data_IF_774132070055
#
_entry.id   IF_774132070055
#
_cell.length_a   1.000
_cell.length_b   1.000
_cell.length_c   1.000
_cell.angle_alpha   90.00
_cell.angle_beta   90.00
_cell.angle_gamma   90.00
#
_symmetry.space_group_name_H-M   'P 1'
#
loop_
_entity.id
_entity.type
_entity.pdbx_description
1 polymer ?
#
# COMPACT_ATOMS: atom_id res chain seq x y z
N UNK A 1 -26.60 15.63 8.02
CA UNK A 1 -26.48 14.41 7.11
C UNK A 1 -26.31 13.01 7.66
N UNK A 2 -26.81 12.16 7.09
CA UNK A 2 -26.42 10.65 7.41
C UNK A 2 -25.07 10.36 8.07
N UNK A 3 -24.40 9.45 8.52
CA UNK A 3 -22.64 9.13 8.46
C UNK A 3 -23.08 8.28 7.31
N UNK A 4 -21.77 8.18 6.61
CA UNK A 4 -21.27 7.42 5.57
C UNK A 4 -21.00 6.05 6.16
N UNK A 5 -21.71 5.04 5.46
CA UNK A 5 -20.85 3.95 4.77
C UNK A 5 -19.03 3.88 5.07
N UNK A 6 -18.39 3.19 4.67
CA UNK A 6 -17.14 3.19 4.19
C UNK A 6 -16.65 1.26 4.24
N UNK A 7 -16.46 1.63 2.66
CA UNK A 7 -16.09 0.08 2.23
C UNK A 7 -14.40 0.36 1.75
N UNK A 8 -13.82 -0.27 2.50
CA UNK A 8 -12.14 0.09 2.21
C UNK A 8 -11.37 -1.42 1.90
N UNK A 9 -11.04 -1.13 0.68
CA UNK A 9 -10.49 -2.23 -0.33
C UNK A 9 -8.59 -1.79 -0.50
N UNK A 10 -7.84 -2.91 -0.01
CA UNK A 10 -6.72 -3.14 0.03
C UNK A 10 -6.07 -3.88 -0.48
N UNK A 11 -5.08 -3.73 -1.40
CA UNK A 11 -4.11 -4.79 -2.84
C UNK A 11 -3.03 -5.00 -1.22
N UNK A 12 -2.47 -6.15 -1.76
CA UNK A 12 -0.86 -6.31 -1.19
C UNK A 12 -0.30 -6.22 -2.57
N UNK A 13 1.24 -5.85 -2.38
CA UNK A 13 1.67 -5.90 -3.59
C UNK A 13 1.52 -4.52 -5.05
N UNK A 14 0.25 -3.69 -4.66
CA UNK A 14 -0.29 -3.37 -6.31
C UNK A 14 0.89 -1.63 -5.91
N UNK A 15 1.15 -1.87 -7.53
CA UNK A 15 2.29 -0.41 -7.77
C UNK A 15 1.64 0.29 -8.24
N UNK A 16 1.42 1.65 -8.09
CA UNK A 16 0.95 3.15 -8.49
C UNK A 16 0.14 2.90 -10.00
N UNK A 17 1.60 2.73 -10.70
CA UNK A 17 1.55 2.43 -12.64
C UNK A 17 0.48 1.65 -13.09
N UNK A 18 0.30 0.69 -12.68
CA UNK A 18 -0.79 -0.73 -12.91
C UNK A 18 -1.86 -1.00 -12.76
N UNK A 19 -2.48 0.57 -13.26
CA UNK A 19 -4.10 0.75 -13.34
C UNK A 19 -3.98 1.27 -14.76
N UNK A 20 -5.31 0.59 -15.60
CA UNK A 20 -4.98 1.18 -17.21
C UNK A 20 -5.35 2.27 -17.23
N UNK A 21 -6.70 3.09 -16.89
CA UNK A 21 -6.84 4.69 -17.10
C UNK A 21 -5.93 5.39 -17.01
N UNK A 22 -4.53 4.87 -16.02
CA UNK A 22 -3.05 6.23 -16.37
C UNK A 22 -2.38 5.84 -17.34
N UNK A 23 -2.57 5.03 -18.60
CA UNK A 23 -1.97 4.78 -19.37
C UNK A 23 -0.12 4.54 -19.38
N UNK A 24 0.60 4.39 -18.18
CA UNK A 24 1.77 4.06 -17.81
C UNK A 24 2.27 2.20 -18.18
N UNK A 25 1.20 1.55 -18.01
CA UNK A 25 1.32 0.02 -17.92
C UNK A 25 0.22 -0.21 -18.71
N UNK A 26 0.35 -1.62 -19.42
CA UNK A 26 -0.54 -2.60 -20.31
C UNK A 26 -1.40 -3.28 -19.46
N UNK A 27 -2.03 -2.78 -18.55
CA UNK A 27 -2.60 -3.67 -17.19
C UNK A 27 -4.58 -3.10 -18.17
N UNK A 28 -5.28 -4.44 -18.14
CA UNK A 28 -6.52 -4.32 -18.33
C UNK A 28 -7.23 -4.10 -16.50
N UNK A 29 -7.89 -2.97 -16.56
CA UNK A 29 -8.77 -2.80 -15.18
C UNK A 29 -9.64 -1.96 -15.34
N UNK A 30 -10.99 -2.19 -15.56
CA UNK A 30 -11.99 -1.43 -16.05
C UNK A 30 -13.03 -1.06 -15.29
N UNK A 31 -12.39 -1.75 -13.96
CA UNK A 31 -13.63 -1.46 -12.71
C UNK A 31 -12.96 -0.55 -12.02
N UNK A 32 -10.98 -0.35 -12.05
CA UNK A 32 -10.64 0.90 -11.13
C UNK A 32 -10.44 2.13 -12.06
N UNK A 33 -10.24 1.88 -13.31
CA UNK A 33 -10.92 2.88 -14.73
C UNK A 33 -11.78 3.84 -14.49
N UNK A 34 -13.21 3.07 -13.82
CA UNK A 34 -14.42 3.61 -13.78
C UNK A 34 -14.59 3.97 -11.93
N UNK A 35 -13.75 3.42 -10.91
CA UNK A 35 -13.52 4.13 -10.02
C UNK A 35 -13.09 5.52 -10.25
N UNK A 36 -11.80 5.65 -10.88
CA UNK A 36 -11.11 7.03 -11.25
C UNK A 36 -11.99 8.15 -11.96
N UNK A 37 -12.99 7.41 -12.93
CA UNK A 37 -13.62 8.38 -13.45
C UNK A 37 -14.97 8.62 -12.28
N UNK A 38 -15.18 8.20 -11.36
CA UNK A 38 -16.67 8.28 -10.48
C UNK A 38 -16.36 8.73 -9.17
N UNK A 39 -14.76 9.17 -8.98
CA UNK A 39 -14.33 9.46 -7.57
C UNK A 39 -12.93 10.16 -7.80
N UNK A 40 -11.96 10.88 -7.00
CA UNK A 40 -11.11 11.41 -6.76
C UNK A 40 -10.00 10.47 -6.64
N UNK A 41 -8.95 10.19 -7.57
CA UNK A 41 -7.50 9.35 -7.59
C UNK A 41 -6.32 10.41 -7.37
N UNK A 42 -5.62 10.24 -6.32
CA UNK A 42 -4.57 10.78 -5.70
C UNK A 42 -3.02 10.08 -6.66
N UNK A 43 -2.48 11.07 -6.74
CA UNK A 43 -0.99 10.85 -8.23
C UNK A 43 0.15 10.82 -7.46
N UNK A 44 0.25 11.38 -6.01
CA UNK A 44 1.26 11.04 -5.18
C UNK A 44 1.22 10.66 -3.53
N UNK A 45 0.16 9.29 -3.98
CA UNK A 45 0.29 8.80 -2.32
C UNK A 45 0.93 8.03 -2.48
N UNK A 46 1.74 7.97 -1.29
CA UNK A 46 2.72 7.37 -0.84
C UNK A 46 3.00 6.72 0.40
N UNK A 47 3.65 5.54 1.13
CA UNK A 47 3.93 5.09 2.37
C UNK A 47 5.49 5.30 2.46
N UNK A 48 5.20 5.39 4.05
CA UNK A 48 6.88 5.94 4.44
C UNK A 48 7.76 4.69 4.49
N UNK A 49 7.54 3.59 4.14
CA UNK A 49 8.35 2.24 3.96
C UNK A 49 8.10 1.72 5.36
N UNK A 50 9.50 0.65 5.66
CA UNK A 50 9.51 -0.36 6.65
C UNK A 50 10.80 0.13 7.65
N UNK A 51 10.43 -1.03 8.73
CA UNK A 51 11.55 -1.09 10.05
C UNK A 51 12.11 -2.30 9.92
N UNK A 52 11.05 -3.44 8.97
CA UNK A 52 11.42 -4.43 9.09
C UNK A 52 11.63 -5.14 7.63
N UNK A 53 11.90 -6.63 7.37
CA UNK A 53 11.92 -7.47 6.25
C UNK A 53 10.72 -7.34 5.64
N UNK A 54 9.46 -6.90 6.23
CA UNK A 54 7.94 -7.15 5.67
C UNK A 54 7.57 -6.05 5.82
N UNK A 55 6.84 -5.17 4.40
CA UNK A 55 6.94 -3.95 4.18
C UNK A 55 5.26 -3.80 4.46
N UNK A 56 4.84 -4.47 4.20
CA UNK A 56 3.40 -4.89 4.32
C UNK A 56 2.44 -4.53 6.16
N UNK A 57 3.55 -5.32 6.71
CA UNK A 57 2.98 -5.20 8.19
C UNK A 57 3.02 -3.76 8.80
N UNK A 58 4.36 -3.24 8.46
CA UNK A 58 4.49 -1.73 9.13
C UNK A 58 3.55 -0.42 8.44
N UNK A 59 3.44 -0.92 7.04
CA UNK A 59 2.31 0.13 6.61
C UNK A 59 0.58 -0.31 6.69
N UNK A 60 0.50 -1.54 6.95
CA UNK A 60 -1.28 -1.89 7.41
C UNK A 60 -0.68 -1.27 9.01
N UNK A 61 -0.07 -1.46 9.74
CA UNK A 61 0.43 -0.31 11.24
C UNK A 61 -0.19 0.65 11.05
N UNK A 62 0.86 1.60 10.09
CA UNK A 62 0.50 2.85 10.26
C UNK A 62 -0.81 3.45 9.51
N UNK A 63 -1.48 2.57 8.60
CA UNK A 63 -2.38 2.93 8.17
C UNK A 63 -4.23 2.78 9.19
N UNK A 64 -3.82 1.77 9.99
CA UNK A 64 -4.82 1.33 10.63
C UNK A 64 -4.77 2.05 12.37
N UNK A 65 -3.08 2.81 12.80
CA UNK A 65 -3.17 3.35 13.81
C UNK A 65 -3.24 5.07 13.56
N UNK A 66 -3.24 5.77 12.13
CA UNK A 66 -2.50 7.01 11.64
C UNK A 66 -1.21 7.37 12.82
N UNK A 67 -0.42 6.71 12.63
CA UNK A 67 1.20 6.99 13.22
C UNK A 67 2.03 6.70 12.56
N UNK A 68 3.57 7.70 12.76
CA UNK A 68 4.60 7.71 11.70
C UNK A 68 5.06 6.17 12.00
N UNK A 69 5.98 5.55 10.95
CA UNK A 69 7.25 4.56 10.64
C UNK A 69 7.41 4.22 12.41
N UNK A 70 8.12 5.11 12.70
CA UNK A 70 9.17 5.31 13.79
C UNK A 70 8.54 5.26 15.16
N UNK A 71 7.08 5.49 15.14
CA UNK A 71 6.13 5.06 16.51
C UNK A 71 5.19 3.88 16.53
N UNK A 72 4.87 3.75 15.30
CA UNK A 72 4.84 2.25 15.32
C UNK A 72 5.42 1.01 14.95
N UNK A 73 5.57 0.49 16.44
CA UNK A 73 6.40 -0.77 15.83
C UNK A 73 5.63 -2.18 15.87
N UNK A 74 6.56 -2.99 15.08
CA UNK A 74 5.77 -4.38 14.40
C UNK A 74 6.16 -5.81 15.89
N UNK A 75 5.33 -6.16 15.84
CA UNK A 75 3.67 -5.95 15.68
C UNK A 75 2.77 -4.51 16.55
N UNK A 76 1.73 -4.50 15.72
CA UNK A 76 1.19 -2.96 16.90
C UNK A 76 1.16 -3.57 18.06
N UNK A 77 1.21 -2.57 18.93
CA UNK A 77 0.95 -2.68 20.54
C UNK A 77 -0.87 -2.71 20.81
N UNK A 78 -0.86 -3.56 22.04
CA UNK A 78 -2.55 -4.13 22.45
C UNK A 78 -3.23 -2.45 22.33
N UNK A 79 -2.62 -1.59 22.76
CA UNK A 79 -3.09 -0.51 22.88
C UNK A 79 -3.30 0.79 22.41
N UNK A 80 -2.61 0.45 21.14
CA UNK A 80 -3.03 1.71 19.78
C UNK A 80 -4.09 1.80 19.73
N UNK A 81 -4.56 2.87 19.37
CA UNK A 81 -6.41 3.28 18.98
C UNK A 81 -6.06 3.02 17.10
N UNK A 82 -6.89 2.31 17.10
CA UNK A 82 -7.06 1.25 15.55
C UNK A 82 -8.60 1.86 14.88
N UNK A 83 -8.11 2.40 13.80
CA UNK A 83 -9.56 3.12 13.32
C UNK A 83 -10.61 2.17 13.29
N UNK A 84 -10.64 0.87 12.85
CA UNK A 84 -11.71 -0.15 12.86
C UNK A 84 -12.28 0.17 14.63
N UNK A 85 -11.85 -0.02 15.61
CA UNK A 85 -11.59 0.04 16.94
C UNK A 85 -12.59 1.46 16.76
N UNK A 86 -12.38 2.62 16.58
CA UNK A 86 -12.83 3.56 17.08
C UNK A 86 -14.16 3.94 16.71
N UNK A 87 -13.74 3.37 14.97
CA UNK A 87 -15.80 3.75 14.43
C UNK A 87 -16.42 2.62 14.88
N UNK A 88 -16.04 1.20 15.44
CA UNK A 88 -16.91 0.54 15.93
C UNK A 88 -17.32 0.93 17.89
N UNK A 89 -16.58 1.91 18.43
CA UNK A 89 -16.98 2.05 19.90
C UNK A 89 -18.10 3.54 19.45
N UNK A 90 -18.14 4.05 18.23
CA UNK A 90 -18.79 4.94 18.12
C UNK A 90 -19.83 4.66 17.30
N UNK A 91 -20.66 3.29 17.40
CA UNK A 91 -21.60 3.02 16.64
C UNK A 91 -21.54 2.56 15.33
N UNK A 92 -20.42 2.19 14.96
CA UNK A 92 -20.29 1.39 13.07
C UNK A 92 -20.88 0.18 13.53
N UNK A 93 -21.16 -0.52 12.85
CA UNK A 93 -21.22 -2.23 12.29
C UNK A 93 -19.32 -2.02 12.00
N UNK A 94 -18.75 -3.43 11.92
CA UNK A 94 -17.78 -3.22 11.96
C UNK A 94 -17.14 -4.67 11.89
N UNK A 95 -16.87 -5.01 9.87
CA UNK A 95 -16.73 -6.57 9.78
C UNK A 95 -15.42 -6.35 8.66
N UNK A 96 -14.38 -7.55 8.49
CA UNK A 96 -13.46 -7.48 7.78
C UNK A 96 -13.09 -9.22 7.41
N UNK A 97 -12.79 -8.90 5.85
CA UNK A 97 -11.81 -10.16 5.51
C UNK A 97 -10.92 -10.60 4.62
N UNK A 98 -10.24 -11.27 4.72
CA UNK A 98 -8.94 -11.28 3.93
C UNK A 98 -7.72 -11.36 4.81
N UNK A 99 -6.62 -10.29 4.28
CA UNK A 99 -5.25 -10.41 5.12
C UNK A 99 -5.02 -9.46 6.25
N UNK A 100 -5.43 -10.02 7.41
CA UNK A 100 -4.76 -8.88 8.33
C UNK A 100 -3.80 -8.36 8.72
N UNK A 101 -2.25 -9.71 9.00
CA UNK A 101 -1.04 -9.48 9.18
C UNK A 101 -0.95 -8.70 10.04
N UNK A 102 -1.21 -8.58 11.17
CA UNK A 102 -1.10 -8.32 12.57
C UNK A 102 -1.34 -8.95 13.65
N UNK A 103 -1.90 -8.42 14.85
CA UNK A 103 -1.92 -9.42 15.91
C UNK A 103 -3.31 -9.92 15.77
N UNK A 104 -3.39 -11.41 16.18
CA UNK A 104 -4.93 -11.59 15.94
C UNK A 104 -6.06 -11.23 17.27
N UNK A 105 -5.24 -10.64 18.37
CA UNK A 105 -5.83 -9.87 19.24
C UNK A 105 -6.58 -8.96 18.97
N UNK A 106 -5.61 -7.97 18.24
CA UNK A 106 -6.19 -6.62 17.55
C UNK A 106 -6.99 -6.81 16.45
N UNK A 107 -7.19 -7.85 15.65
CA UNK A 107 -8.86 -8.27 15.08
C UNK A 107 -9.43 -8.05 15.62
N UNK A 108 -10.10 -9.04 16.60
CA UNK A 108 -11.17 -9.48 17.74
C UNK A 108 -11.80 -7.96 18.37
N UNK A 109 -10.83 -6.99 18.53
CA UNK A 109 -10.81 -5.79 18.94
C UNK A 109 -10.92 -4.78 18.36
N UNK A 110 -11.09 -4.72 16.97
CA UNK A 110 -11.56 -3.84 15.74
C UNK A 110 -13.10 -4.23 15.17
N UNK A 111 -13.00 -5.30 14.95
CA UNK A 111 -14.38 -5.91 14.04
C UNK A 111 -15.47 -6.59 14.93
N UNK A 112 -16.61 -6.37 14.52
CA UNK A 112 -17.76 -7.11 15.22
C UNK A 112 -18.17 -8.51 14.68
N UNK A 113 -17.11 -8.49 13.49
CA UNK A 113 -17.68 -9.64 12.86
C UNK A 113 -16.30 -9.92 11.40
N UNK A 114 -16.32 -10.80 10.95
CA UNK A 114 -15.71 -11.23 10.05
C UNK A 114 -15.26 -12.94 9.18
N UNK A 115 -15.29 -13.05 8.42
CA UNK A 115 -14.75 -14.55 7.93
C UNK A 115 -13.72 -14.52 6.98
N UNK A 116 -13.49 -15.96 6.57
CA UNK A 116 -12.26 -16.18 5.43
C UNK A 116 -10.65 -15.33 5.85
N UNK A 117 -10.56 -14.89 6.89
CA UNK A 117 -9.47 -14.35 7.61
C UNK A 117 -8.44 -14.71 7.86
N UNK A 118 -7.28 -14.78 6.75
CA UNK A 118 -6.12 -14.83 6.91
C UNK A 118 -4.54 -14.10 7.52
N UNK A 119 -4.83 -14.72 8.67
CA UNK A 119 -3.17 -13.83 9.31
C UNK A 119 -1.81 -13.90 9.18
N UNK A 120 -1.61 -14.95 7.96
CA UNK A 120 -0.02 -14.86 7.64
C UNK A 120 0.32 -13.50 6.55
N UNK A 121 1.60 -13.71 6.42
CA UNK A 121 2.24 -12.48 5.31
C UNK A 121 1.84 -13.12 3.93
N UNK A 122 2.37 -14.27 3.19
CA UNK A 122 1.75 -14.75 2.22
C UNK A 122 1.04 -16.44 1.99
N UNK A 123 0.49 -17.25 1.37
CA UNK A 123 0.34 -18.38 0.97
C UNK A 123 0.05 -18.41 -0.62
N UNK A 124 0.34 -19.70 -0.83
CA UNK A 124 -0.41 -20.28 -2.18
C UNK A 124 -1.76 -19.89 -1.79
N UNK A 125 -1.99 -18.94 -3.11
CA UNK A 125 -3.89 -18.22 -3.39
C UNK A 125 -4.70 -19.33 -3.57
N UNK A 126 -4.46 -20.43 -4.09
CA UNK A 126 -5.49 -21.93 -4.15
C UNK A 126 -5.74 -22.33 -2.89
N UNK A 127 -4.59 -22.50 -1.80
CA UNK A 127 -4.59 -23.07 -0.56
C UNK A 127 -4.56 -21.90 0.43
N UNK A 128 -5.05 -21.19 0.83
CA UNK A 128 -5.02 -20.19 1.89
C UNK A 128 -5.39 -20.10 3.00
N UNK A 129 -4.70 -20.44 3.95
CA UNK A 129 -5.08 -20.87 5.44
C UNK A 129 -5.98 -19.64 6.31
N UNK A 130 -7.56 -20.12 6.48
CA UNK A 130 -8.29 -18.84 7.08
C UNK A 130 -8.88 -19.45 8.21
N UNK A 131 -9.14 -18.35 9.12
CA UNK A 131 -9.94 -18.60 10.18
C UNK A 131 -11.59 -17.83 10.17
N UNK A 132 -12.53 -18.13 10.33
CA UNK A 132 -13.52 -17.56 10.70
C UNK A 132 -13.63 -16.60 11.81
N UNK A 133 -14.10 -15.48 12.11
CA UNK A 133 -14.56 -14.59 13.07
C UNK A 133 -14.22 -15.28 14.77
N UNK A 134 -13.07 -14.83 15.61
CA UNK A 134 -13.63 -15.24 16.62
C UNK A 134 -13.19 -14.39 17.69
N UNK A 135 -14.51 -14.21 18.61
CA UNK A 135 -14.67 -12.83 19.44
C UNK A 135 -13.76 -13.22 20.54
N UNK A 136 -12.91 -13.90 20.75
CA UNK A 136 -12.35 -14.38 21.78
C UNK A 136 -10.73 -13.75 21.96
N UNK A 137 -10.43 -13.27 20.20
CA UNK A 137 -9.08 -13.18 19.46
C UNK A 137 -7.87 -14.38 19.83
N UNK A 138 -8.12 -15.20 20.05
CA UNK A 138 -7.50 -16.79 20.10
C UNK A 138 -7.14 -16.66 19.33
N UNK A 139 -8.14 -17.77 17.75
CA UNK A 139 -8.15 -18.41 16.72
C UNK A 139 -7.20 -19.44 16.41
N UNK A 140 -8.20 -20.58 17.25
CA UNK A 140 -7.36 -21.87 17.85
C UNK A 140 -6.44 -22.40 16.61
N UNK A 141 -5.34 -22.55 15.90
CA UNK A 141 -5.40 -23.68 15.09
C UNK A 141 -5.87 -24.47 14.83
N UNK A 142 -6.91 -25.62 15.30
CA UNK A 142 -7.73 -26.57 14.97
C UNK A 142 -8.79 -25.89 14.52
N UNK A 143 -9.18 -25.11 14.08
CA UNK A 143 -10.21 -24.06 13.86
C UNK A 143 -10.12 -23.72 12.28
N UNK A 144 -8.74 -23.36 12.15
CA UNK A 144 -8.29 -23.15 10.64
C UNK A 144 -8.94 -24.13 9.23
N UNK A 145 -9.29 -23.32 8.50
CA UNK A 145 -10.34 -23.85 7.19
C UNK A 145 -9.26 -23.49 6.12
N UNK A 146 -9.31 -23.76 4.81
CA UNK A 146 -9.16 -23.65 3.61
C UNK A 146 -9.65 -22.26 2.89
N UNK A 147 -9.20 -21.20 2.39
CA UNK A 147 -10.41 -20.64 1.40
C UNK A 147 -10.74 -21.24 0.43
N UNK A 148 -12.20 -21.43 -0.14
CA UNK A 148 -12.40 -22.30 -1.22
C UNK A 148 -12.35 -21.58 -2.45
N UNK A 149 -11.41 -22.20 -3.32
CA UNK A 149 -11.13 -22.01 -4.87
C UNK A 149 -9.90 -20.79 -4.30
N UNK A 150 -10.08 -19.93 -5.64
CA UNK A 150 -9.03 -18.73 -5.19
C UNK A 150 -8.97 -17.56 -4.33
N UNK A 151 -7.98 -17.29 -3.78
CA UNK A 151 -8.17 -16.26 -2.36
C UNK A 151 -8.99 -14.95 -2.70
N UNK A 152 -8.27 -14.46 -3.36
CA UNK A 152 -9.30 -13.13 -4.17
C UNK A 152 -10.55 -13.16 -4.22
N UNK A 153 -11.26 -14.22 -4.94
CA UNK A 153 -12.55 -14.44 -4.80
C UNK A 153 -13.71 -15.12 -4.06
N UNK A 154 -12.81 -15.82 -2.73
CA UNK A 154 -12.87 -15.95 -1.49
C UNK A 154 -13.44 -15.17 -1.13
N UNK A 155 -12.40 -13.94 -0.57
CA UNK A 155 -12.50 -12.58 0.09
C UNK A 155 -13.71 -11.99 -0.64
N UNK A 156 -13.83 -11.68 -1.70
CA UNK A 156 -14.99 -10.96 -2.41
C UNK A 156 -16.08 -11.94 -2.22
N UNK A 157 -16.56 -12.75 -2.70
CA UNK A 157 -17.80 -13.67 -1.77
C UNK A 157 -17.87 -13.38 0.03
N UNK A 158 -17.01 -13.66 0.37
CA UNK A 158 -17.51 -12.88 1.85
C UNK A 158 -17.84 -11.74 2.06
N UNK A 159 -17.27 -10.62 1.39
CA UNK A 159 -17.03 -9.33 1.67
C UNK A 159 -19.23 -9.30 1.04
N UNK A 160 -19.39 -9.46 -0.21
CA UNK A 160 -20.35 -9.81 -1.21
C UNK A 160 -21.80 -10.22 0.06
N UNK A 161 -21.29 -11.26 0.86
CA UNK A 161 -22.05 -11.79 1.42
C UNK A 161 -22.66 -10.73 3.04
N UNK A 162 -21.44 -10.45 3.10
CA UNK A 162 -22.15 -9.09 4.01
C UNK A 162 -22.49 -7.97 3.40
N UNK A 163 -22.15 -7.45 2.75
CA UNK A 163 -23.38 -6.41 2.06
C UNK A 163 -24.51 -6.40 2.02
N UNK A 164 -24.87 -7.91 1.31
CA UNK A 164 -26.50 -8.37 1.56
C UNK A 164 -27.17 -8.25 2.71
N UNK A 165 -26.44 -8.64 3.54
CA UNK A 165 -26.92 -8.47 5.31
C UNK A 165 -27.31 -6.95 5.58
N UNK A 166 -26.51 -6.15 5.04
CA UNK A 166 -26.53 -4.60 5.28
C UNK A 166 -27.63 -4.30 4.55
N UNK A 167 -27.94 -4.91 3.71
CA UNK A 167 -29.31 -3.88 2.54
C UNK A 167 -30.51 -3.31 3.69
N UNK A 168 -30.87 -3.92 4.85
CA UNK A 168 -32.21 -3.83 5.45
C UNK A 168 -31.34 -2.55 6.50
N UNK A 169 -30.02 -3.10 6.76
CA UNK A 169 -30.01 -2.11 8.50
C UNK A 169 -29.77 -0.70 8.27
N UNK A 170 -29.76 0.04 9.34
CA UNK A 170 -30.14 1.37 9.39
C UNK A 170 -28.63 2.19 9.96
N UNK A 171 -27.61 1.05 10.60
CA UNK A 171 -26.47 1.53 11.31
C UNK A 171 -25.30 1.43 10.39
N UNK A 172 -24.95 2.22 10.15
CA UNK A 172 -23.54 2.64 9.56
C UNK A 172 -22.07 1.46 9.67
N UNK A 173 -22.42 1.39 8.63
CA UNK A 173 -20.98 0.20 8.74
C UNK A 173 -19.30 0.85 8.15
N UNK A 174 -18.32 -0.32 8.87
CA UNK A 174 -17.12 0.06 8.18
C UNK A 174 -16.93 -1.61 8.10
N UNK A 175 -16.24 -1.77 6.47
CA UNK A 175 -16.60 -3.01 5.89
C UNK A 175 -14.88 -2.84 5.05
N UNK A 176 -14.32 -3.69 5.92
CA UNK A 176 -12.41 -3.82 5.24
C UNK A 176 -12.17 -4.94 4.92
N UNK A 177 -11.64 -5.09 3.34
CA UNK A 177 -11.68 -6.45 2.59
C UNK A 177 -9.74 -6.38 2.46
N UNK A 178 -9.49 -7.14 2.80
CA UNK A 178 -7.69 -6.97 2.49
C UNK A 178 -7.41 -8.70 1.14
N UNK A 179 -6.93 -7.67 0.02
CA UNK A 179 -6.75 -8.37 -0.71
C UNK A 179 -5.11 -9.13 -0.75
N UNK A 180 -4.66 -10.37 -0.90
CA UNK A 180 -3.51 -11.03 -0.50
C UNK A 180 -3.19 -10.94 -2.60
N UNK A 181 -3.65 -10.59 -3.28
CA UNK A 181 -3.72 -10.06 -4.91
C UNK A 181 -3.17 -8.56 -5.06
N UNK A 182 -1.77 -8.36 -5.70
CA UNK A 182 -1.16 -9.43 -6.59
C UNK A 182 0.05 -9.87 -5.84
N UNK A 183 0.49 -10.22 -4.81
CA UNK A 183 1.64 -10.75 -4.04
C UNK A 183 2.33 -12.10 -4.61
N UNK A 184 3.38 -12.29 -4.52
CA UNK A 184 3.52 -13.57 -4.91
C UNK A 184 2.93 -14.28 -3.92
N UNK A 185 3.02 -15.75 -4.69
CA UNK A 185 3.04 -16.70 -5.70
C UNK A 185 2.46 -16.32 -6.87
N UNK A 186 2.52 -15.94 -7.74
CA UNK A 186 1.90 -15.09 -8.73
C UNK A 186 1.07 -15.75 -9.84
N UNK A 187 -0.17 -16.76 -9.35
CA UNK A 187 -0.28 -17.84 -10.18
C UNK A 187 -2.33 -17.23 -10.50
N UNK A 188 -1.93 -16.37 -11.36
CA UNK A 188 -3.47 -16.12 -11.67
C UNK A 188 -4.59 -17.31 -12.06
N UNK A 189 -5.67 -17.20 -11.79
CA UNK A 189 -6.74 -17.91 -12.02
C UNK A 189 -7.03 -17.99 -13.48
N UNK A 190 -7.75 -19.15 -14.17
CA UNK A 190 -7.89 -18.51 -15.54
C UNK A 190 -9.39 -17.98 -15.92
N UNK A 191 -9.50 -17.22 -16.68
CA UNK A 191 -9.11 -16.79 -17.80
C UNK A 191 -7.64 -16.05 -17.60
N UNK A 192 -7.21 -15.27 -16.39
CA UNK A 192 -6.06 -14.66 -16.34
C UNK A 192 -4.88 -15.07 -16.67
N UNK A 193 -4.64 -16.17 -16.01
CA UNK A 193 -3.71 -17.29 -16.58
C UNK A 193 -2.75 -16.95 -18.27
N UNK A 194 -3.61 -16.45 -19.17
CA UNK A 194 -3.44 -16.36 -20.45
C UNK A 194 -3.46 -15.31 -21.16
N UNK A 195 -4.31 -14.46 -20.32
CA UNK A 195 -4.77 -13.46 -20.93
C UNK A 195 -3.82 -12.12 -21.17
N UNK A 196 -2.44 -12.48 -20.67
CA UNK A 196 -1.24 -11.17 -21.06
C UNK A 196 -0.07 -12.54 -21.88
N UNK A 197 0.08 -12.52 -23.38
CA UNK A 197 0.91 -13.48 -23.71
C UNK A 197 2.63 -12.43 -23.75
N UNK A 198 3.81 -13.23 -22.47
CA UNK A 198 4.81 -12.44 -22.30
C UNK A 198 5.60 -12.07 -23.52
N UNK A 199 5.85 -12.47 -24.54
CA UNK A 199 6.20 -12.06 -25.74
C UNK A 199 5.72 -10.47 -26.07
N UNK A 200 4.60 -10.29 -25.97
CA UNK A 200 3.67 -8.65 -26.31
C UNK A 200 4.49 -7.89 -24.90
N UNK A 201 4.69 -8.47 -23.62
CA UNK A 201 5.06 -7.58 -22.68
C UNK A 201 6.22 -6.97 -23.03
N UNK A 202 5.91 -5.54 -23.02
CA UNK A 202 6.94 -4.35 -22.79
C UNK A 202 7.66 -3.96 -21.87
N UNK A 203 9.02 -4.33 -21.34
CA UNK A 203 9.99 -4.61 -19.91
C UNK A 203 9.53 -3.09 -19.67
N UNK A 204 9.35 -2.26 -18.56
CA UNK A 204 9.76 -1.33 -17.78
C UNK A 204 10.81 -0.21 -18.43
N UNK A 205 10.72 0.97 -18.21
CA UNK A 205 11.71 1.99 -18.83
C UNK A 205 13.31 1.94 -18.20
N UNK A 206 12.97 1.42 -16.63
CA UNK A 206 14.13 1.52 -15.94
C UNK A 206 14.16 -0.05 -15.55
N UNK A 207 13.68 -0.50 -16.55
CA UNK A 207 14.43 -2.30 -16.29
C UNK A 207 15.99 -2.31 -16.80
N UNK A 208 16.89 -3.31 -15.81
CA UNK A 208 17.80 -3.79 -15.68
C UNK A 208 18.31 -4.75 -15.04
N UNK A 209 19.12 -5.62 -16.02
CA UNK A 209 19.59 -7.62 -15.61
C UNK A 209 19.89 -7.14 -13.95
N UNK A 210 20.60 -5.88 -13.31
CA UNK A 210 21.19 -5.92 -12.00
C UNK A 210 21.05 -4.38 -11.75
N UNK A 211 20.75 -4.32 -9.89
CA UNK A 211 21.18 -2.73 -9.63
C UNK A 211 22.66 -2.61 -9.64
N UNK A 212 22.78 -0.76 -10.48
CA UNK A 212 24.12 -0.79 -9.91
C UNK A 212 24.96 -1.23 -8.86
N UNK A 213 24.59 -0.57 -7.72
CA UNK A 213 25.64 -1.30 -6.91
C UNK A 213 24.31 -1.87 -5.65
N UNK A 214 25.51 -2.10 -4.58
CA UNK A 214 24.25 -2.90 -3.57
C UNK A 214 23.92 -2.29 -2.48
N UNK A 215 22.57 -2.58 -2.26
CA UNK A 215 21.47 -1.58 -1.46
C UNK A 215 20.79 -2.74 -0.45
N UNK A 216 22.06 -3.79 -0.01
CA UNK A 216 21.67 -4.61 0.88
C UNK A 216 20.38 -5.50 0.87
N UNK A 217 19.64 -5.99 -0.28
CA UNK A 217 18.74 -6.53 -0.18
C UNK A 217 18.81 -8.14 -1.39
N UNK A 218 20.30 -7.83 -1.73
CA UNK A 218 20.06 -8.92 -3.04
C UNK A 218 20.05 -10.37 -1.99
N UNK A 219 20.06 -10.83 -1.22
CA UNK A 219 19.59 -12.06 -0.78
C UNK A 219 18.37 -12.23 0.23
N UNK A 220 17.49 -11.54 -0.18
CA UNK A 220 16.37 -11.49 0.80
C UNK A 220 15.19 -11.92 0.05
N UNK A 221 14.36 -12.75 0.14
CA UNK A 221 12.98 -13.68 -0.47
C UNK A 221 12.41 -13.16 -1.47
N UNK A 222 12.08 -11.63 -1.70
CA UNK A 222 11.47 -11.04 -2.80
C UNK A 222 12.69 -11.48 -3.99
N UNK A 223 13.80 -10.80 -3.60
CA UNK A 223 15.01 -10.49 -4.58
C UNK A 223 15.29 -12.05 -5.15
N UNK A 224 14.96 -13.75 -4.81
CA UNK A 224 15.30 -14.75 -5.19
C UNK A 224 14.32 -15.39 -5.75
N UNK A 225 13.41 -14.76 -6.45
CA UNK A 225 12.05 -15.03 -7.12
C UNK A 225 12.27 -15.08 -8.41
N UNK A 226 13.23 -14.67 -9.14
CA UNK A 226 14.18 -14.14 -10.38
C UNK A 226 15.31 -14.43 -10.23
N UNK A 227 16.61 -15.20 -11.46
CA UNK A 227 17.45 -15.25 -10.95
C UNK A 227 18.31 -14.04 -11.57
N UNK A 228 19.93 -13.93 -11.06
CA UNK A 228 21.05 -12.44 -11.37
C UNK A 228 21.99 -13.18 -12.73
N UNK A 229 22.16 -12.42 -13.73
CA UNK A 229 20.94 -10.92 -14.02
C UNK A 229 19.95 -11.69 -14.77
N UNK A 230 19.07 -10.98 -14.35
CA UNK A 230 17.51 -10.47 -14.63
C UNK A 230 16.98 -10.99 -15.94
N UNK A 231 16.62 -12.01 -16.04
CA UNK A 231 16.37 -12.20 -17.79
C UNK A 231 15.09 -11.67 -18.60
N UNK A 232 15.52 -11.12 -18.98
CA UNK A 232 14.24 -10.36 -19.65
C UNK A 232 13.23 -11.01 -20.13
N UNK A 233 13.28 -12.51 -20.45
CA UNK A 233 11.98 -13.20 -20.69
C UNK A 233 11.20 -13.64 -19.37
N UNK A 234 12.31 -13.80 -18.14
CA UNK A 234 11.50 -14.32 -17.22
C UNK A 234 10.96 -12.84 -16.69
N UNK A 235 11.15 -11.81 -16.56
CA UNK A 235 10.93 -10.40 -16.22
C UNK A 235 9.37 -10.74 -16.79
N UNK A 236 9.65 -10.78 -18.20
CA UNK A 236 8.17 -10.35 -19.30
C UNK A 236 7.22 -11.85 -18.37
N UNK A 237 7.83 -13.03 -18.46
CA UNK A 237 6.49 -13.65 -17.64
C UNK A 237 6.03 -13.57 -16.07
N UNK A 238 6.95 -12.46 -15.41
CA UNK A 238 6.65 -12.26 -14.30
C UNK A 238 5.60 -10.80 -14.34
N UNK A 239 5.91 -10.33 -14.96
CA UNK A 239 4.89 -9.01 -15.48
C UNK A 239 3.62 -9.96 -15.66
N UNK A 240 3.23 -10.65 -17.04
CA UNK A 240 2.09 -11.15 -17.22
C UNK A 240 1.29 -11.17 -16.11
N UNK A 241 2.16 -12.39 -15.39
CA UNK A 241 1.70 -13.16 -14.06
C UNK A 241 1.00 -11.75 -13.21
N UNK A 242 1.50 -10.76 -13.06
CA UNK A 242 0.99 -9.82 -12.51
C UNK A 242 0.01 -9.04 -12.79
N UNK A 243 -0.10 -8.67 -14.03
CA UNK A 243 -1.02 -7.95 -14.76
C UNK A 243 -2.42 -9.36 -14.55
N UNK A 244 -2.39 -9.85 -14.83
CA UNK A 244 -2.98 -11.40 -14.57
C UNK A 244 -3.90 -11.45 -13.88
N UNK A 245 -3.23 -11.32 -12.21
CA UNK A 245 -3.43 -11.04 -11.02
C UNK A 245 -4.47 -9.94 -10.66
N UNK A 246 -3.77 -8.80 -11.11
CA UNK A 246 -4.54 -7.57 -11.10
C UNK A 246 -5.90 -7.45 -11.92
N UNK A 247 -6.16 -8.07 -13.12
CA UNK A 247 -7.27 -7.97 -13.81
C UNK A 247 -7.48 -8.73 -13.25
N UNK A 248 -7.77 -9.97 -12.91
CA UNK A 248 -8.70 -10.82 -11.87
C UNK A 248 -9.15 -10.02 -10.39
N UNK A 249 -8.19 -9.16 -10.02
CA UNK A 249 -8.74 -8.67 -8.97
C UNK A 249 -9.43 -7.45 -8.90
N UNK A 250 -9.73 -6.82 -10.00
CA UNK A 250 -10.40 -5.58 -10.74
C UNK A 250 -11.97 -6.18 -11.37
N UNK A 251 -11.65 -7.22 -11.41
CA UNK A 251 -13.38 -8.30 -11.85
C UNK A 251 -13.60 -8.23 -10.43
N UNK A 252 -13.28 -9.06 -10.29
CA UNK A 252 -13.72 -9.45 -7.78
C UNK A 252 -14.05 -8.17 -7.82
N UNK A 253 -13.37 -6.76 -7.37
CA UNK A 253 -13.66 -5.83 -6.90
C UNK A 253 -15.13 -5.15 -7.46
N UNK A 254 -15.27 -5.24 -8.76
CA UNK A 254 -16.60 -5.16 -9.89
C UNK A 254 -17.57 -5.74 -9.50
N UNK A 255 -17.43 -7.04 -8.94
CA UNK A 255 -18.19 -7.76 -8.46
C UNK A 255 -18.81 -7.24 -7.08
N UNK A 256 -17.74 -6.86 -6.34
CA UNK A 256 -18.18 -6.35 -5.03
C UNK A 256 -19.00 -4.89 -5.09
N UNK A 257 -18.57 -3.91 -6.14
CA UNK A 257 -19.23 -2.76 -6.10
C UNK A 257 -20.75 -2.81 -6.99
N UNK A 258 -21.11 -4.32 -7.48
CA UNK A 258 -22.22 -4.77 -7.81
C UNK A 258 -23.40 -4.41 -7.04
N UNK A 259 -22.80 -5.77 -6.24
CA UNK A 259 -23.42 -6.03 -4.76
C UNK A 259 -23.58 -4.44 -4.05
N UNK A 260 -22.35 -4.10 -3.88
CA UNK A 260 -22.65 -2.58 -2.85
C UNK A 260 -24.09 -1.60 -3.86
N UNK A 261 -24.06 -1.75 -4.88
CA UNK A 261 -24.93 -1.05 -5.69
C UNK A 261 -26.32 -1.35 -5.74
N UNK A 262 -26.76 -3.33 -5.73
CA UNK A 262 -28.13 -3.97 -5.51
C UNK A 262 -28.54 -3.75 -4.55
N UNK A 263 -27.71 -3.22 -3.40
CA UNK A 263 -28.35 -3.22 -2.09
C UNK A 263 -28.84 -2.03 -1.89
N UNK A 264 -28.57 -0.95 -2.75
CA UNK A 264 -29.07 0.73 -2.64
C UNK A 264 -28.00 1.35 -1.73
N UNK A 265 -26.69 0.81 -1.67
CA UNK A 265 -25.40 1.56 -0.45
C UNK A 265 -24.68 2.14 -0.74
N UNK A 266 -25.34 2.40 -2.33
CA UNK A 266 -23.32 3.48 -2.84
C UNK A 266 -23.83 4.65 -2.46
N UNK A 267 -25.20 5.45 -2.84
CA UNK A 267 -25.27 6.74 -2.53
C UNK A 267 -25.11 7.37 -1.27
N UNK A 268 -24.63 5.82 -0.32
CA UNK A 268 -24.20 6.53 1.14
C UNK A 268 -23.16 5.85 2.04
N UNK A 269 -22.43 5.33 0.75
CA UNK A 269 -21.12 4.40 0.75
C UNK A 269 -19.43 5.47 0.21
N UNK A 270 -18.43 5.84 1.28
CA UNK A 270 -17.29 6.04 0.44
C UNK A 270 -16.80 4.90 0.45
N UNK A 271 -15.86 4.47 -0.85
CA UNK A 271 -15.35 3.39 -1.32
C UNK A 271 -13.68 4.08 -1.22
N UNK A 272 -13.11 2.76 -0.65
CA UNK A 272 -11.70 3.67 -0.36
C UNK A 272 -10.57 2.66 -1.45
N UNK A 273 -10.29 2.23 -2.37
CA UNK A 273 -8.79 1.89 -3.13
C UNK A 273 -7.70 1.87 -2.72
N UNK A 274 -7.15 1.16 -2.23
CA UNK A 274 -5.56 1.57 -2.32
C UNK A 274 -4.46 0.45 -2.38
N UNK A 275 -3.49 -0.03 -2.20
CA UNK A 275 -2.46 -0.99 -1.63
C UNK A 275 -1.59 -0.92 -0.66
N UNK A 276 -1.02 -1.89 0.12
CA UNK A 276 -0.06 -1.59 1.55
C UNK A 276 1.05 -0.71 0.98
N UNK A 277 1.83 -1.21 0.12
CA UNK A 277 3.04 -0.81 -1.23
C UNK A 277 3.01 -1.33 -2.36
N UNK A 278 3.80 -0.75 -3.18
CA UNK A 278 4.27 -1.63 -4.70
C UNK A 278 4.98 -2.84 -4.34
N UNK A 279 5.92 -2.83 -5.73
CA UNK A 279 6.88 -3.61 -6.03
C UNK A 279 7.62 -3.28 -7.27
N UNK A 280 8.62 -3.68 -7.29
CA UNK A 280 9.75 -4.16 -8.56
C UNK A 280 9.20 -5.32 -8.95
N UNK A 281 9.70 -5.69 -10.53
CA UNK A 281 9.31 -6.82 -11.38
C UNK A 281 10.53 -6.26 -12.43
N UNK A 282 11.67 -6.35 -12.17
CA UNK A 282 12.70 -6.10 -13.06
C UNK A 282 12.99 -4.46 -12.74
N UNK A 283 12.16 -3.79 -12.61
CA UNK A 283 12.66 -1.96 -12.26
C UNK A 283 13.53 -2.22 -11.62
N UNK A 284 14.57 -1.12 -12.03
CA UNK A 284 16.69 -0.92 -11.48
C UNK A 284 16.96 -2.36 -11.51
N UNK A 285 16.74 -3.54 -11.78
CA UNK A 285 17.29 -4.96 -11.42
C UNK A 285 16.30 -5.71 -10.02
N UNK A 286 15.14 -4.59 -9.62
CA UNK A 286 15.05 -5.64 -8.29
C UNK A 286 13.61 -6.23 -8.64
N UNK A 287 13.27 -7.40 -7.94
CA UNK A 287 12.08 -7.96 -7.64
C UNK A 287 10.95 -7.88 -6.61
N UNK A 288 11.82 -7.19 -5.82
CA UNK A 288 11.04 -6.77 -4.18
C UNK A 288 10.93 -5.31 -4.02
N UNK A 289 10.10 -5.09 -2.80
CA UNK A 289 9.60 -3.89 -2.04
C UNK A 289 10.75 -3.21 -1.40
N UNK A 290 11.57 -3.54 -1.11
CA UNK A 290 12.41 -3.18 0.19
C UNK A 290 13.49 -2.30 -0.63
N UNK A 291 13.04 -1.31 -1.12
CA UNK A 291 13.69 -0.04 -1.88
C UNK A 291 12.90 0.95 -1.74
N UNK A 292 13.34 2.17 -2.32
CA UNK A 292 12.91 3.78 -2.05
C UNK A 292 12.10 4.19 -3.11
N UNK A 293 12.66 3.56 -4.20
CA UNK A 293 11.77 3.87 -5.72
C UNK A 293 10.15 4.40 -5.65
N UNK A 294 10.00 4.73 -6.17
CA UNK A 294 8.56 4.83 -6.92
C UNK A 294 7.67 3.91 -6.96
N UNK A 295 8.53 2.41 -7.89
CA UNK A 295 7.62 1.31 -8.19
C UNK A 295 7.36 0.41 -6.85
N UNK A 296 8.00 1.05 -5.70
CA UNK A 296 7.41 0.44 -4.14
C UNK A 296 7.25 1.19 -3.13
N UNK A 297 7.55 2.79 -3.16
CA UNK A 297 6.82 3.55 -2.49
C UNK A 297 5.44 4.24 -2.68
N UNK A 298 5.27 4.08 -4.05
CA UNK A 298 4.19 5.57 -4.64
C UNK A 298 3.02 3.88 -4.58
N UNK A 299 1.87 4.42 -4.09
CA UNK A 299 0.53 3.28 -4.49
C UNK A 299 -0.49 4.02 -5.27
N UNK A 300 -1.09 3.31 -5.09
CA UNK A 300 -3.01 3.51 -5.42
C UNK A 300 -3.58 4.06 -4.86
N UNK A 301 -4.10 5.88 -4.54
CA UNK A 301 -5.18 5.70 -3.68
C UNK A 301 -6.50 6.25 -5.00
N UNK A 302 -7.61 5.82 -4.36
CA UNK A 302 -8.64 6.09 -5.16
C UNK A 302 -10.08 6.11 -4.09
N UNK A 303 -10.45 7.44 -4.15
CA UNK A 303 -12.16 7.79 -3.04
C UNK A 303 -12.91 8.11 -3.95
N UNK A 304 -14.14 7.18 -4.02
CA UNK A 304 -15.41 7.65 -4.57
C UNK A 304 -16.80 8.01 -3.40
N UNK A 305 -17.82 8.65 -3.35
CA UNK A 305 -18.63 8.66 -2.39
C UNK A 305 -19.22 10.25 -2.16
N UNK A 306 -20.13 10.16 -1.08
CA UNK A 306 -20.61 11.60 -0.80
C UNK A 306 -19.81 12.53 -0.20
N UNK A 307 -19.65 13.73 -1.01
CA UNK A 307 -19.13 15.24 -0.53
C UNK A 307 -17.77 14.39 -1.38
N UNK A 308 -17.02 13.59 -2.29
CA UNK A 308 -15.87 13.82 -2.90
C UNK A 308 -16.18 14.00 -4.30
N UNK A 309 -15.23 14.60 -4.83
CA UNK A 309 -15.34 15.35 -6.46
C UNK A 309 -15.11 13.68 -7.26
N UNK A 310 -15.95 13.81 -8.13
CA UNK A 310 -15.66 13.18 -9.27
C UNK A 310 -14.86 13.32 -10.39
N UNK A 311 -14.36 12.01 -11.48
CA UNK A 311 -13.28 12.25 -11.97
C UNK A 311 -11.62 13.48 -11.59
N UNK A 312 -12.08 13.01 -10.39
CA UNK A 312 -11.19 14.61 -10.14
C UNK A 312 -9.78 13.71 -10.06
N UNK A 313 -8.39 14.32 -10.59
CA UNK A 313 -6.80 14.35 -9.82
C UNK A 313 -6.33 15.11 -8.95
N UNK A 314 -5.61 14.42 -8.36
CA UNK A 314 -5.07 14.93 -7.09
C UNK A 314 -3.40 15.14 -7.08
N UNK A 315 -2.55 16.08 -7.69
CA UNK A 315 -1.39 15.41 -7.27
C UNK A 315 -0.62 15.98 -6.01
N UNK A 316 -1.44 16.21 -4.87
CA UNK A 316 -1.20 16.59 -3.28
C UNK A 316 -0.43 15.39 -3.18
N UNK A 317 1.04 15.56 -2.34
CA UNK A 317 1.96 14.44 -1.84
C UNK A 317 1.34 13.96 -0.67
N UNK A 318 0.62 12.82 -0.39
CA UNK A 318 -0.21 12.86 1.06
C UNK A 318 0.65 10.61 1.06
N UNK A 319 0.76 10.61 2.58
CA UNK A 319 0.94 9.05 3.11
C UNK A 319 -0.49 8.49 3.13
N UNK A 320 -0.70 7.03 3.15
CA UNK A 320 -1.57 6.12 3.38
C UNK A 320 -2.02 6.40 4.45
N UNK A 321 -1.47 6.54 5.62
CA UNK A 321 -2.12 6.77 6.70
C UNK A 321 -2.97 8.28 7.45
N UNK A 322 -2.85 8.84 6.54
CA UNK A 322 -3.48 10.08 6.24
C UNK A 322 -4.79 9.95 5.61
N UNK A 323 -5.32 8.61 5.03
CA UNK A 323 -6.83 8.34 5.29
C UNK A 323 -7.07 7.96 6.78
N UNK A 324 -6.23 7.29 7.90
CA UNK A 324 -7.13 7.29 8.67
C UNK A 324 -7.87 8.67 9.39
N UNK A 325 -7.31 9.52 9.96
CA UNK A 325 -7.64 11.11 10.51
C UNK A 325 -9.01 11.30 9.40
N UNK A 326 -8.69 11.24 8.26
CA UNK A 326 -9.65 11.55 7.35
C UNK A 326 -11.25 10.88 7.49
N UNK A 327 -11.36 9.04 7.37
CA UNK A 327 -12.05 8.49 7.59
C UNK A 327 -12.77 8.48 8.97
N UNK A 328 -12.27 9.19 10.13
CA UNK A 328 -12.58 9.42 11.38
C UNK A 328 -13.58 10.84 11.50
N UNK A 329 -12.60 11.93 10.93
CA UNK A 329 -13.77 13.08 10.81
C UNK A 329 -15.08 12.70 9.78
N UNK A 330 -14.95 12.08 8.86
CA UNK A 330 -16.02 11.72 8.05
C UNK A 330 -17.44 11.21 9.06
N UNK A 331 -16.58 10.10 9.45
CA UNK A 331 -17.48 9.90 10.59
C UNK A 331 -17.92 10.52 11.82
N UNK A 332 -17.45 11.68 11.68
CA UNK A 332 -17.77 12.71 13.31
C UNK A 332 -17.02 12.01 14.19
N UNK A 333 -15.91 11.54 14.37
CA UNK A 333 -15.34 10.74 15.48
C UNK A 333 -13.96 11.46 15.57
N UNK A 334 -13.68 11.92 17.12
CA UNK A 334 -12.48 12.52 17.09
C UNK A 334 -11.19 11.74 16.95
N UNK A 335 -10.39 12.31 16.23
CA UNK A 335 -9.02 11.79 16.08
C UNK A 335 -8.08 12.27 17.42
N UNK A 336 -7.83 10.63 17.48
CA UNK A 336 -6.65 10.47 18.73
C UNK A 336 -5.63 11.13 18.77
N UNK A 337 -5.13 11.98 19.71
CA UNK A 337 -3.96 12.74 19.89
C UNK A 337 -2.52 11.88 19.92
N UNK A 338 -2.53 10.84 19.62
CA UNK A 338 -1.16 10.11 18.75
C UNK A 338 -1.07 9.60 17.34
N UNK A 339 -2.41 10.38 16.64
CA UNK A 339 -2.37 10.48 15.33
C UNK A 339 -1.48 11.60 14.71
N UNK A 340 -0.52 11.22 13.72
CA UNK A 340 0.59 11.52 13.16
C UNK A 340 0.23 11.87 11.65
N UNK A 341 -1.00 11.07 10.69
CA UNK A 341 -1.59 11.41 9.92
C UNK A 341 -2.53 12.60 9.66
N UNK A 342 -2.40 13.12 8.67
CA UNK A 342 -3.25 14.45 8.52
C UNK A 342 -4.49 14.61 7.56
N UNK A 343 -5.56 14.65 7.75
CA UNK A 343 -6.46 14.77 7.34
C UNK A 343 -6.78 15.28 5.55
N UNK A 344 -7.10 14.43 4.64
CA UNK A 344 -7.00 14.85 3.11
C UNK A 344 -8.71 15.25 2.77
N UNK A 345 -9.70 15.67 3.36
CA UNK A 345 -11.20 15.95 3.26
C UNK A 345 -10.92 17.43 2.32
N UNK A 346 -9.77 17.97 2.75
CA UNK A 346 -10.00 19.74 2.01
C UNK A 346 -9.10 19.29 0.51
N UNK A 347 -8.55 17.76 0.31
CA UNK A 347 -8.19 17.34 -1.49
C UNK A 347 -9.34 17.18 -1.48
N UNK A 348 -9.88 16.48 -1.31
CA UNK A 348 -11.63 15.56 -1.74
C UNK A 348 -12.33 16.08 -2.07
N UNK A 349 -12.59 17.61 -1.29
CA UNK A 349 -13.75 18.27 -1.02
C UNK A 349 -12.93 19.63 -3.00
N UNK A 350 -12.08 19.37 -2.89
CA UNK A 350 -11.47 20.26 -3.95
C UNK A 350 -11.32 21.93 -3.65
N UNK A 351 -11.15 22.38 -1.78
CA UNK A 351 -10.73 23.20 -1.37
C UNK A 351 -9.66 24.10 -1.26
N UNK A 352 -8.85 22.72 -1.19
CA UNK A 352 -6.99 22.59 -1.22
C UNK A 352 -6.67 21.49 -2.54
N UNK A 353 -5.57 21.98 -2.88
CA UNK A 353 -4.46 21.44 -3.96
C UNK A 353 -2.91 21.24 -3.36
N UNK A 354 -2.36 20.88 -2.19
CA UNK A 354 -1.34 20.70 -1.58
C UNK A 354 -1.96 20.39 -0.60
N UNK A 355 -0.67 19.28 0.07
CA UNK A 355 -1.23 18.79 1.42
C UNK A 355 0.21 18.99 1.89
N UNK A 356 1.42 17.88 1.31
CA UNK A 356 2.82 17.92 2.18
C UNK A 356 3.65 18.54 1.13
N UNK A 357 4.72 19.16 2.01
CA UNK A 357 5.62 19.70 0.97
C UNK A 357 6.75 19.03 0.85
N UNK A 358 6.90 18.03 1.92
CA UNK A 358 8.25 16.97 1.59
C UNK A 358 7.42 15.73 1.28
N UNK A 359 7.83 14.29 1.13
CA UNK A 359 7.86 13.43 1.95
C UNK A 359 9.04 12.15 1.90
N UNK A 360 8.72 11.85 3.57
CA UNK A 360 10.12 11.48 3.91
C UNK A 360 9.70 9.93 3.73
N UNK A 361 10.88 8.69 3.58
CA UNK A 361 10.68 7.79 3.24
C UNK A 361 11.54 6.81 3.89
N UNK A 362 11.68 5.81 4.51
CA UNK A 362 12.48 4.59 5.22
C UNK A 362 12.43 3.47 4.87
N UNK A 363 13.62 2.54 4.61
CA UNK A 363 13.81 1.01 3.98
C UNK A 363 14.91 1.14 5.73
N UNK A 364 15.07 0.26 6.46
CA UNK A 364 15.84 -0.58 6.84
C UNK A 364 15.02 -2.18 7.71
N UNK A 365 15.75 -2.93 6.39
CA UNK A 365 15.74 -4.15 6.34
C UNK A 365 16.52 -5.09 7.66
N UNK A 366 15.85 -5.71 8.54
CA UNK A 366 16.06 -7.01 9.39
C UNK A 366 16.00 -6.56 10.44
N UNK A 367 15.47 -7.44 11.41
CA UNK A 367 14.96 -7.52 12.89
C UNK A 367 16.13 -7.97 13.73
N UNK A 368 16.71 -7.16 14.50
CA UNK A 368 18.10 -7.65 15.40
C UNK A 368 19.60 -7.18 14.89
N UNK A 369 19.74 -6.82 13.85
CA UNK A 369 21.22 -6.72 13.41
C UNK A 369 21.94 -5.39 13.98
N UNK A 370 23.42 -6.26 14.12
CA UNK A 370 23.87 -5.00 14.96
C UNK A 370 24.33 -3.87 14.16
N UNK A 371 24.30 -2.60 15.51
CA UNK A 371 25.31 -1.57 14.75
C UNK A 371 25.87 -1.85 13.49
N UNK A 372 25.15 -1.06 11.88
CA UNK A 372 25.71 -1.15 10.94
C UNK A 372 25.17 -1.79 9.46
N UNK A 373 23.67 -1.98 10.01
CA UNK A 373 22.62 -2.82 9.19
C UNK A 373 22.36 -1.59 7.71
N UNK A 374 22.61 -2.41 6.78
CA UNK A 374 22.01 -1.59 5.95
C UNK A 374 20.74 -0.67 5.97
N UNK A 375 20.72 -0.09 5.15
CA UNK A 375 19.55 1.36 5.25
C UNK A 375 19.38 2.23 4.55
N UNK A 376 17.81 2.41 3.72
CA UNK A 376 17.60 3.40 2.90
C UNK A 376 16.75 4.70 3.46
N UNK A 377 17.76 5.84 3.11
CA UNK A 377 16.51 7.02 3.62
C UNK A 377 15.90 8.01 2.49
N UNK A 378 14.97 8.30 2.31
CA UNK A 378 14.80 9.55 0.72
C UNK A 378 13.95 10.53 1.78
N UNK A 379 13.56 11.58 0.53
CA UNK A 379 13.19 12.76 0.99
C UNK A 379 12.87 13.13 -0.18
N UNK A 380 11.46 13.24 -0.68
CA UNK A 380 10.85 13.87 -2.10
C UNK A 380 9.77 15.22 -2.01
N UNK A 381 10.51 16.04 -2.73
CA UNK A 381 9.57 17.13 -2.91
C UNK A 381 8.49 17.15 -4.08
N UNK A 382 8.05 18.35 -5.09
CA UNK A 382 7.70 18.56 -5.72
C UNK A 382 8.02 17.75 -7.09
N UNK A 383 8.85 17.93 -7.49
CA UNK A 383 9.87 17.66 -8.46
C UNK A 383 11.11 16.80 -8.42
N UNK A 384 11.57 16.51 -7.10
CA UNK A 384 13.07 15.72 -6.87
C UNK A 384 13.10 14.98 -5.30
N UNK A 385 13.68 13.41 -5.65
CA UNK A 385 13.90 13.17 -5.12
C UNK A 385 15.15 12.60 -4.96
N UNK A 386 15.76 12.44 -3.31
CA UNK A 386 16.95 12.38 -3.24
C UNK A 386 16.63 10.95 -1.92
N UNK A 387 17.93 10.19 -2.79
CA UNK A 387 17.34 8.57 -1.21
C UNK A 387 19.36 8.91 -1.36
N UNK A 388 19.46 8.06 0.32
CA UNK A 388 20.46 7.99 0.79
C UNK A 388 20.68 6.76 0.93
N UNK A 389 21.72 5.53 0.21
CA UNK A 389 21.64 4.04 0.78
C UNK A 389 23.00 4.04 1.49
N UNK A 390 22.63 3.35 2.59
CA UNK A 390 23.92 2.70 3.58
C UNK A 390 23.66 1.15 3.73
N UNK A 391 25.54 0.43 3.41
CA UNK A 391 25.59 -1.00 3.19
C UNK A 391 27.39 -0.77 3.35
N UNK A 392 27.15 -1.19 4.92
CA UNK A 392 28.63 -1.52 5.62
C UNK A 392 29.44 -0.62 5.66
N UNK A 393 28.92 0.64 6.55
CA UNK A 393 29.27 2.03 6.82
C UNK A 393 29.43 2.83 5.16
N UNK A 394 29.09 2.42 4.17
CA UNK A 394 29.34 3.67 2.43
C UNK A 394 28.21 4.10 2.17
N UNK A 395 28.11 5.32 2.04
CA UNK A 395 27.02 5.87 1.78
C UNK A 395 27.30 6.31 0.52
N UNK A 396 25.64 5.97 -0.44
CA UNK A 396 25.59 6.50 -1.54
C UNK A 396 24.51 7.12 -1.82
N UNK A 397 24.32 8.05 -2.05
CA UNK A 397 23.71 8.97 -2.54
C UNK A 397 22.83 8.99 -4.33
N UNK A 398 21.64 9.26 -4.78
CA UNK A 398 20.98 9.14 -6.22
C UNK A 398 20.10 10.52 -5.85
N UNK A 399 20.24 11.55 -7.01
CA UNK A 399 19.50 12.37 -7.43
C UNK A 399 18.35 12.16 -8.58
N UNK A 400 17.29 12.12 -8.40
CA UNK A 400 16.60 12.27 -9.91
C UNK A 400 15.33 13.29 -9.73
N UNK A 401 15.06 14.28 -10.75
CA UNK A 401 14.20 14.72 -11.32
C UNK A 401 13.10 14.26 -11.91
N UNK A 402 12.34 14.10 -10.84
CA UNK A 402 10.94 12.99 -11.51
C UNK A 402 9.75 14.16 -12.37
N UNK A 403 10.24 15.00 -12.70
CA UNK A 403 9.42 15.96 -14.04
C UNK A 403 9.95 15.83 -15.27
N UNK A 404 11.26 15.00 -15.37
CA UNK A 404 12.32 15.05 -16.60
C UNK A 404 12.32 13.54 -16.55
N UNK A 405 12.42 12.62 -15.50
CA UNK A 405 12.69 11.32 -15.54
C UNK A 405 11.29 10.47 -14.43
N UNK A 406 10.60 10.38 -14.76
CA UNK A 406 9.23 9.54 -14.31
C UNK A 406 9.54 8.32 -13.55
N UNK A 407 10.91 7.70 -14.68
CA UNK A 407 11.26 6.09 -13.78
C UNK A 407 12.65 6.09 -12.87
N UNK A 408 12.90 7.11 -12.32
CA UNK A 408 14.23 7.28 -11.76
C UNK A 408 15.22 6.44 -12.41
N UNK A 409 15.47 6.63 -13.58
CA UNK A 409 16.93 6.31 -14.38
C UNK A 409 18.34 6.92 -14.39
N UNK A 410 18.11 8.39 -14.24
CA UNK A 410 18.99 9.37 -14.80
C UNK A 410 19.67 9.85 -13.25
N UNK A 411 20.57 9.14 -12.36
CA UNK A 411 20.96 9.68 -11.08
C UNK A 411 21.80 10.77 -11.52
N UNK A 412 21.20 12.38 -11.14
CA UNK A 412 21.63 13.08 -11.14
C UNK A 412 22.78 14.12 -10.21
N UNK A 413 23.00 13.47 -8.58
CA UNK A 413 23.89 13.56 -7.58
C UNK A 413 25.24 14.26 -7.80
N UNK A 414 25.32 13.65 -8.88
CA UNK A 414 26.91 14.33 -8.90
C UNK A 414 27.49 15.24 -10.06
N UNK A 415 25.93 15.87 -10.49
CA UNK A 415 25.73 17.07 -11.54
C UNK A 415 25.76 18.23 -10.54
N UNK A 416 27.04 19.29 -11.57
CA UNK A 416 27.07 20.59 -11.04
C UNK A 416 25.94 21.40 -11.29
N UNK A 417 24.89 21.13 -12.10
CA UNK A 417 23.73 21.88 -12.37
C UNK A 417 22.94 21.52 -11.01
N UNK A 418 22.97 20.95 -10.22
CA UNK A 418 22.10 20.43 -9.14
C UNK A 418 22.57 20.44 -7.73
N UNK A 419 24.11 20.71 -7.79
CA UNK A 419 24.59 20.43 -6.34
C UNK A 419 23.70 21.35 -5.37
N UNK A 420 23.40 22.57 -5.80
CA UNK A 420 22.48 23.65 -5.01
C UNK A 420 21.00 22.71 -3.99
N UNK A 421 20.49 22.04 -4.94
CA UNK A 421 19.25 20.79 -4.94
C UNK A 421 19.65 19.92 -3.69
N UNK A 422 20.81 19.02 -3.92
CA UNK A 422 21.41 18.20 -3.37
C UNK A 422 21.35 18.87 -2.17
N UNK A 423 22.08 19.54 -2.09
CA UNK A 423 22.59 20.70 -0.37
C UNK A 423 21.24 20.63 0.14
N UNK A 424 20.17 21.56 -0.20
CA UNK A 424 19.20 21.40 0.46
C UNK A 424 18.64 19.82 0.67
N UNK A 425 18.17 19.42 -0.25
CA UNK A 425 17.28 18.27 0.18
C UNK A 425 18.51 17.11 0.94
N UNK A 426 19.00 16.92 1.55
CA UNK A 426 20.05 16.57 2.06
C UNK A 426 19.93 17.34 3.84
N UNK A 427 19.65 18.57 3.50
CA UNK A 427 19.21 19.66 4.75
C UNK A 427 18.07 19.31 5.73
N UNK A 428 17.13 19.23 4.40
CA UNK A 428 15.30 18.49 4.39
C UNK A 428 15.56 17.13 4.97
N UNK A 429 15.97 16.24 4.39
CA UNK A 429 16.31 15.03 4.76
C UNK A 429 16.53 14.88 6.52
N UNK A 430 17.69 15.09 7.09
CA UNK A 430 18.40 15.53 8.13
C UNK A 430 17.11 16.03 9.19
N UNK A 431 16.31 17.18 8.67
CA UNK A 431 15.28 17.64 9.42
C UNK A 431 13.90 16.60 9.68
N UNK A 432 13.75 16.26 8.65
CA UNK A 432 12.52 15.30 8.89
C UNK A 432 12.94 14.07 9.58
N UNK A 433 13.83 13.27 9.58
CA UNK A 433 14.82 12.62 10.43
C UNK A 433 14.69 12.62 11.97
N UNK A 434 14.82 13.79 12.07
CA UNK A 434 14.41 14.78 14.02
C UNK A 434 13.17 14.32 13.72
N UNK A 435 12.34 15.02 13.07
CA UNK A 435 11.10 15.22 13.01
C UNK A 435 10.31 13.91 13.58
N UNK A 436 11.09 12.91 12.72
CA UNK A 436 9.85 11.64 12.79
C UNK A 436 10.91 10.60 13.97
N UNK A 437 11.90 10.88 14.21
CA UNK A 437 12.22 10.32 15.31
C UNK A 437 13.33 9.45 14.92
N UNK A 438 13.75 9.30 13.56
CA UNK A 438 14.57 8.62 12.45
C UNK A 438 15.70 8.28 13.73
N UNK A 439 15.86 6.68 14.23
CA UNK A 439 17.13 5.93 15.21
C UNK A 439 18.57 6.04 14.59
N UNK A 440 18.05 6.57 12.99
CA UNK A 440 19.51 6.63 12.80
C UNK A 440 19.96 8.37 12.75
N UNK A 441 19.55 9.23 13.41
CA UNK A 441 19.50 10.92 13.22
C UNK A 441 20.21 11.37 14.33
N UNK A 442 21.57 11.79 13.30
CA UNK A 442 22.79 12.15 14.11
C UNK A 442 23.66 11.30 13.99
N UNK A 443 23.66 10.18 12.97
CA UNK A 443 24.76 9.10 13.31
C UNK A 443 25.63 9.59 11.72
N UNK A 444 24.87 10.46 11.04
CA UNK A 444 26.08 10.89 9.83
C UNK A 444 27.06 11.17 10.62
N UNK A 445 28.83 10.42 9.91
CA UNK A 445 29.76 11.50 10.23
C UNK A 445 29.77 12.48 9.69
N UNK A 446 30.74 13.14 10.26
CA UNK A 446 30.89 14.91 10.16
C UNK A 446 32.46 14.39 9.52
N UNK A 447 32.17 15.16 8.26
CA UNK A 447 32.87 14.91 7.65
C UNK A 447 33.59 16.63 7.17
#
# INVERSE_FOLDING_TARGET
MSRPNFLFIIADDHRHSAIGALGIEAVHTPTFDQLLADGTGFTQAHIMGSTSGAVCMPSRGMLMSGQHLFDTPDPLPDDAPLLPELLWANGYSTFATGKWHNRRSSFARCFAGGGTIFFGGMSDQYAMPVWDFDPSGVYDPADMSFAPGFSTTAFADEMIGFLDAQASEAQPFFAYISLTSPHDPRTPPAPYDSMYDPADIALPANFMPEHPFDIGVRDIRDELLAGYPRGENEIRQHIADYYGMISHQDMEIGRILAALSANGLSENTIVVYTADHGLGVGQHGLMGKQNLYDHSMRIPLIMRGPGIAAGARCDARLYLHDVYPTLLERAGVAVPASCAGQSINALLDGSRDAHRDVLFSAYQGVFGHPSGAPYQRSIKDQRHKLILTMVDGAETWQLFDLDADPWETDDLVDSADYADIVADLKARLRLQQRLVKDPVAGQDRAG
#
